data_IF_674381113406
#
_entry.id   IF_674381113406
#
_cell.length_a   1.000
_cell.length_b   1.000
_cell.length_c   1.000
_cell.angle_alpha   90.00
_cell.angle_beta   90.00
_cell.angle_gamma   90.00
#
_symmetry.space_group_name_H-M   'P 1'
#
loop_
_entity.id
_entity.type
_entity.pdbx_description
1 polymer ?
#
# COMPACT_ATOMS: atom_id res chain seq x y z
N UNK A 1 0.62 -18.94 1.55
CA UNK A 1 1.48 -18.20 1.08
C UNK A 1 1.52 -16.76 0.85
N UNK A 2 -0.05 -16.57 0.79
CA UNK A 2 -0.41 -14.54 1.03
C UNK A 2 0.22 -14.67 2.47
N UNK A 3 0.40 -15.23 3.93
CA UNK A 3 0.96 -14.97 4.96
C UNK A 3 2.63 -14.83 4.85
N UNK A 4 2.74 -15.38 3.74
CA UNK A 4 4.24 -14.98 3.51
C UNK A 4 4.99 -14.16 2.37
N UNK A 5 4.16 -13.09 2.04
CA UNK A 5 4.18 -11.99 1.31
C UNK A 5 4.56 -10.92 2.28
N UNK A 6 6.13 -10.48 1.77
CA UNK A 6 6.78 -9.46 2.29
C UNK A 6 6.23 -7.54 2.36
N UNK A 7 4.83 -7.46 2.79
CA UNK A 7 4.02 -5.94 2.43
C UNK A 7 4.40 -5.63 3.38
N UNK A 8 4.94 -4.34 3.51
CA UNK A 8 5.93 -3.23 3.78
C UNK A 8 4.93 -2.44 4.79
N UNK A 9 4.14 -1.54 4.03
CA UNK A 9 3.13 -1.01 4.52
C UNK A 9 1.61 -1.36 5.11
N UNK A 10 0.63 -0.86 6.32
CA UNK A 10 -0.23 -1.41 6.68
C UNK A 10 -1.59 -1.14 5.88
N UNK A 11 -1.35 -0.18 4.75
CA UNK A 11 -2.32 -0.20 3.99
C UNK A 11 -2.45 -1.09 2.98
N UNK A 12 -1.51 -1.53 2.52
CA UNK A 12 -1.13 -2.71 1.59
C UNK A 12 -1.63 -3.91 2.08
N UNK A 13 -1.93 -4.12 3.47
CA UNK A 13 -2.44 -5.44 3.93
C UNK A 13 -3.29 -5.02 3.89
N UNK A 14 -4.00 -4.29 4.32
CA UNK A 14 -5.81 -4.03 4.20
C UNK A 14 -6.41 -4.34 3.25
N UNK A 15 -5.94 -3.72 2.25
CA UNK A 15 -6.11 -3.70 1.19
C UNK A 15 -5.80 -5.03 -0.13
N UNK A 16 -4.90 -6.09 0.18
CA UNK A 16 -4.45 -7.44 0.17
C UNK A 16 -5.69 -8.74 0.95
N UNK A 17 -6.24 -8.00 2.09
CA UNK A 17 -7.19 -8.93 2.29
C UNK A 17 -8.23 -8.76 1.78
N UNK A 18 -8.69 -7.66 1.51
CA UNK A 18 -9.80 -7.49 0.48
C UNK A 18 -10.28 -7.71 -1.08
N UNK A 19 -8.61 -7.98 -1.51
CA UNK A 19 -8.91 -8.31 -3.12
C UNK A 19 -10.01 -9.12 -3.63
N UNK A 20 -10.43 -8.90 -4.70
CA UNK A 20 -11.67 -9.38 -5.33
C UNK A 20 -10.95 -11.07 -6.18
N UNK A 21 -11.57 -11.86 -6.56
CA UNK A 21 -11.20 -12.57 -7.70
C UNK A 21 -11.11 -11.94 -8.33
N UNK A 22 -10.59 -11.95 -9.95
CA UNK A 22 -10.40 -12.01 -11.05
C UNK A 22 -11.34 -12.32 -12.10
N UNK A 23 -12.18 -11.95 -12.75
CA UNK A 23 -12.77 -13.08 -13.85
C UNK A 23 -13.11 -12.66 -14.92
N UNK A 24 -12.07 -11.91 -15.29
CA UNK A 24 -11.82 -12.05 -16.95
C UNK A 24 -10.24 -12.36 -17.37
N UNK A 25 -10.16 -13.08 -18.39
CA UNK A 25 -8.74 -13.58 -18.76
C UNK A 25 -7.77 -12.62 -19.07
N UNK A 26 -8.49 -11.51 -19.45
CA UNK A 26 -7.27 -9.92 -19.70
C UNK A 26 -7.51 -9.33 -18.71
N UNK A 27 -7.85 -9.48 -17.38
CA UNK A 27 -7.77 -8.11 -16.15
C UNK A 27 -6.39 -9.70 -15.47
N UNK A 28 -6.51 -11.30 -15.48
CA UNK A 28 -5.45 -12.39 -15.04
C UNK A 28 -4.30 -12.03 -16.11
N UNK A 29 -4.20 -11.59 -17.21
CA UNK A 29 -2.87 -11.26 -18.08
C UNK A 29 -1.93 -9.96 -17.33
N UNK A 30 -2.53 -8.82 -17.33
CA UNK A 30 -2.58 -7.68 -17.03
C UNK A 30 -1.77 -7.77 -15.37
N UNK A 31 -2.26 -8.62 -15.07
CA UNK A 31 -1.74 -8.66 -13.32
C UNK A 31 -0.60 -9.50 -13.56
N UNK A 32 -0.67 -10.46 -13.86
CA UNK A 32 0.75 -11.64 -14.63
C UNK A 32 2.07 -10.41 -14.78
N UNK A 33 1.34 -10.11 -16.09
CA UNK A 33 2.35 -9.12 -16.69
C UNK A 33 2.97 -7.99 -16.21
N UNK A 34 1.99 -7.06 -14.92
CA UNK A 34 2.75 -6.18 -13.90
C UNK A 34 3.91 -6.88 -13.04
N UNK A 35 3.48 -8.25 -12.86
CA UNK A 35 4.25 -8.88 -11.95
C UNK A 35 5.56 -9.27 -12.43
N UNK A 36 5.68 -9.48 -13.82
CA UNK A 36 6.57 -9.86 -14.61
C UNK A 36 7.63 -8.58 -14.83
N UNK A 37 7.06 -7.54 -14.85
CA UNK A 37 7.87 -6.49 -15.45
C UNK A 37 8.53 -6.41 -13.91
N UNK A 38 8.18 -6.20 -12.91
CA UNK A 38 8.10 -6.02 -11.46
C UNK A 38 9.46 -6.70 -11.01
N UNK A 39 9.39 -7.71 -11.18
CA UNK A 39 10.67 -8.85 -11.06
C UNK A 39 11.97 -8.62 -11.71
N UNK A 40 11.76 -7.94 -13.32
CA UNK A 40 13.33 -7.81 -14.20
C UNK A 40 13.02 -7.11 -13.40
N UNK A 41 12.48 -5.73 -12.96
CA UNK A 41 13.11 -4.35 -11.73
C UNK A 41 13.65 -5.11 -10.84
N UNK A 42 13.21 -5.92 -10.13
CA UNK A 42 14.09 -6.25 -8.60
C UNK A 42 15.12 -7.01 -9.37
N UNK A 43 15.47 -7.71 -10.25
CA UNK A 43 16.12 -8.54 -10.43
C UNK A 43 17.74 -7.70 -11.45
N UNK A 44 17.25 -6.10 -11.70
CA UNK A 44 18.31 -5.11 -12.12
C UNK A 44 19.09 -4.91 -11.28
N UNK A 45 20.07 -5.09 -11.38
CA UNK A 45 21.47 -4.60 -10.04
C UNK A 45 21.33 -3.10 -9.81
N UNK A 46 21.25 -2.07 -10.68
CA UNK A 46 21.16 -0.89 -10.83
C UNK A 46 20.17 -0.33 -9.94
N UNK A 47 19.33 -0.94 -9.76
CA UNK A 47 18.07 -0.66 -9.17
C UNK A 47 17.72 -0.86 -7.83
N UNK A 48 18.67 -1.65 -7.30
CA UNK A 48 18.31 -2.01 -5.97
C UNK A 48 18.63 -1.31 -5.08
N UNK A 49 19.32 0.02 -5.02
CA UNK A 49 19.30 1.02 -3.90
C UNK A 49 17.98 1.79 -4.48
N UNK A 50 17.66 1.95 -5.44
CA UNK A 50 16.15 2.66 -5.37
C UNK A 50 15.29 1.61 -5.07
N UNK A 51 14.77 0.91 -5.43
CA UNK A 51 14.08 -0.32 -4.69
C UNK A 51 14.26 -0.65 -2.80
N UNK A 52 14.91 -0.68 -2.76
CA UNK A 52 15.00 -0.62 -1.19
C UNK A 52 15.03 0.92 -0.26
N UNK A 53 15.10 2.33 -1.10
CA UNK A 53 14.58 3.24 -0.61
C UNK A 53 12.97 3.23 -0.42
N UNK A 54 12.76 3.14 -1.65
CA UNK A 54 11.56 2.55 -2.40
C UNK A 54 10.61 1.86 -1.16
N UNK A 55 11.73 0.47 -0.35
CA UNK A 55 10.41 0.15 0.50
C UNK A 55 10.61 0.15 2.13
N UNK A 56 11.88 1.59 2.41
CA UNK A 56 11.91 1.93 3.48
C UNK A 56 10.67 2.95 3.55
N UNK A 57 10.21 3.56 2.10
CA UNK A 57 9.61 4.60 2.06
C UNK A 57 7.80 4.23 2.50
N UNK A 58 7.99 2.62 2.22
CA UNK A 58 6.13 2.43 1.92
C UNK A 58 6.41 1.70 3.72
N UNK A 59 7.70 1.01 4.31
CA UNK A 59 7.06 0.99 5.92
C UNK A 59 6.33 2.29 6.67
N UNK A 60 6.53 3.11 6.11
CA UNK A 60 6.43 4.74 7.28
C UNK A 60 4.67 4.93 6.27
N UNK A 61 4.27 4.08 5.62
CA UNK A 61 2.54 4.46 5.13
C UNK A 61 1.78 3.97 5.88
N UNK A 62 0.64 4.63 6.33
CA UNK A 62 0.12 4.11 7.23
C UNK A 62 -1.71 4.23 6.65
N UNK A 63 -2.35 3.51 6.88
CA UNK A 63 -3.90 3.69 6.39
C UNK A 63 -4.43 4.62 7.09
N UNK A 64 -4.45 5.51 5.80
CA UNK A 64 -5.56 7.35 6.17
C UNK A 64 -6.56 6.65 5.17
N UNK A 65 -7.39 5.72 4.86
CA UNK A 65 -8.35 5.81 3.80
C UNK A 65 -9.79 6.39 4.63
N UNK A 66 -9.73 5.84 6.10
CA UNK A 66 -11.02 6.86 7.20
C UNK A 66 -10.81 8.64 6.36
N UNK A 67 -9.51 9.36 6.59
CA UNK A 67 -8.93 10.42 6.33
C UNK A 67 -9.12 10.97 5.24
N UNK A 68 -9.12 10.56 4.14
CA UNK A 68 -9.31 10.37 2.59
C UNK A 68 -10.90 10.04 1.98
N UNK A 69 -11.52 9.08 3.10
CA UNK A 69 -13.46 9.22 2.88
C UNK A 69 -13.79 10.63 3.46
N UNK A 70 -12.89 11.13 4.55
CA UNK A 70 -13.21 12.43 5.01
C UNK A 70 -13.23 13.57 3.75
N UNK A 71 -12.60 14.01 3.23
CA UNK A 71 -11.75 14.72 2.17
C UNK A 71 -12.82 14.54 1.11
N UNK A 72 -13.09 13.22 1.25
CA UNK A 72 -14.07 13.24 -0.43
C UNK A 72 -15.32 13.29 0.06
N UNK A 73 -15.80 13.16 1.11
CA UNK A 73 -17.61 13.86 1.56
C UNK A 73 -17.19 15.45 2.08
N UNK A 74 -16.08 16.34 2.08
CA UNK A 74 -15.95 17.83 2.00
C UNK A 74 -15.88 17.98 3.44
N UNK A 75 -16.01 16.75 4.76
CA UNK A 75 -16.16 16.98 6.00
C UNK A 75 -14.65 17.90 6.38
N UNK A 76 -14.84 18.67 7.35
CA UNK A 76 -13.60 19.26 8.05
C UNK A 76 -12.93 18.10 8.73
N UNK A 77 -11.60 18.77 8.55
CA UNK A 77 -10.34 17.83 9.20
C UNK A 77 -10.07 18.06 10.17
N UNK A 78 -9.47 16.97 10.98
CA UNK A 78 -9.06 17.29 12.47
C UNK A 78 -7.37 17.83 12.10
N UNK A 79 -6.53 17.95 13.32
CA UNK A 79 -5.15 17.96 13.13
C UNK A 79 -4.51 16.85 13.21
N UNK A 80 -5.22 15.24 13.37
CA UNK A 80 -4.75 14.18 13.62
C UNK A 80 -4.56 13.93 11.47
N UNK A 81 -5.67 13.84 11.03
CA UNK A 81 -6.19 13.65 9.85
C UNK A 81 -5.46 14.87 8.90
N UNK A 82 -5.05 15.93 9.62
CA UNK A 82 -4.15 16.94 8.29
C UNK A 82 -2.84 16.70 8.60
N UNK A 83 -2.72 16.47 9.99
CA UNK A 83 -1.23 15.38 9.66
C UNK A 83 -0.82 13.81 9.15
N UNK A 84 -1.89 13.30 9.30
CA UNK A 84 -1.67 12.04 8.82
C UNK A 84 -1.58 12.06 7.18
N UNK A 85 -2.68 13.42 6.60
CA UNK A 85 -2.60 13.37 5.33
C UNK A 85 -1.43 14.61 4.72
N UNK A 86 -0.96 15.10 5.60
CA UNK A 86 0.34 15.71 5.28
C UNK A 86 1.80 15.00 5.20
N UNK A 87 1.79 13.80 6.14
CA UNK A 87 2.77 12.80 6.16
C UNK A 87 2.63 11.93 5.15
N UNK A 88 1.61 11.13 4.68
CA UNK A 88 1.42 10.53 3.50
C UNK A 88 1.62 10.89 1.96
N UNK A 89 1.02 12.43 1.88
CA UNK A 89 1.37 13.31 0.42
C UNK A 89 2.75 13.63 0.92
N UNK A 90 3.87 13.71 1.73
CA UNK A 90 5.29 13.46 1.85
C UNK A 90 6.40 11.98 1.09
N UNK A 91 5.55 11.12 1.54
CA UNK A 91 5.65 10.23 1.36
C UNK A 91 5.42 9.52 -0.01
N UNK A 92 4.28 9.76 -0.86
CA UNK A 92 3.84 9.51 -2.10
C UNK A 92 4.19 10.42 -2.91
N UNK A 93 4.83 11.75 -3.00
CA UNK A 93 5.83 13.14 -3.71
C UNK A 93 7.01 11.95 -3.82
N UNK A 94 7.70 11.94 -2.78
CA UNK A 94 9.12 11.11 -3.07
C UNK A 94 9.45 10.07 -3.31
N UNK A 95 8.26 9.44 -3.26
CA UNK A 95 8.13 7.61 -4.27
C UNK A 95 8.21 7.94 -5.29
N UNK A 96 7.04 8.72 -5.86
CA UNK A 96 6.85 9.36 -7.34
C UNK A 96 8.09 9.40 -8.08
N UNK A 97 8.80 10.47 -6.86
CA UNK A 97 10.20 10.77 -7.64
C UNK A 97 11.31 9.79 -7.58
N UNK A 98 11.44 8.94 -6.66
CA UNK A 98 12.73 7.74 -7.04
C UNK A 98 11.79 6.82 -8.05
N UNK A 99 10.90 6.83 -8.28
CA UNK A 99 9.99 5.71 -9.78
C UNK A 99 10.21 6.20 -10.69
N UNK A 100 10.19 8.00 -10.72
CA UNK A 100 10.36 8.61 -11.91
C UNK A 100 11.93 8.63 -12.74
N UNK A 101 12.73 9.18 -11.56
CA UNK A 101 14.25 9.02 -11.84
C UNK A 101 14.74 7.91 -11.77
N UNK A 102 14.26 6.81 -11.63
CA UNK A 102 14.51 5.10 -11.74
C UNK A 102 13.44 4.54 -13.27
N UNK A 103 13.37 5.22 -13.93
CA UNK A 103 12.05 5.32 -15.22
C UNK A 103 11.67 4.11 -14.60
N UNK A 104 10.92 4.10 -13.81
CA UNK A 104 9.96 2.55 -13.14
C UNK A 104 8.46 3.35 -13.45
N UNK A 105 7.56 2.26 -14.32
CA UNK A 105 6.41 2.51 -14.60
C UNK A 105 5.36 1.56 -14.64
N UNK A 106 5.48 0.94 -13.45
CA UNK A 106 5.01 -0.07 -13.14
C UNK A 106 3.68 0.09 -12.08
N UNK A 107 3.68 1.24 -12.02
CA UNK A 107 2.38 2.05 -11.38
C UNK A 107 2.81 3.97 -11.44
N UNK A 108 1.91 4.35 -11.93
CA UNK A 108 1.71 5.63 -11.68
C UNK A 108 1.14 6.43 -10.37
N UNK A 109 2.73 6.86 -9.91
CA UNK A 109 1.56 8.40 -8.84
C UNK A 109 1.16 9.55 -9.09
N UNK A 110 -0.29 10.22 -8.45
CA UNK A 110 -0.40 11.13 -9.01
C UNK A 110 0.33 12.29 -8.16
N UNK A 111 0.64 13.47 -8.70
CA UNK A 111 1.29 14.65 -8.04
C UNK A 111 0.47 15.48 -6.93
N UNK A 112 1.04 15.25 -5.48
CA UNK A 112 0.30 15.44 -4.25
C UNK A 112 1.07 16.74 -3.58
N UNK A 113 2.07 17.44 -4.70
CA UNK A 113 3.11 18.46 -4.14
C UNK A 113 2.31 19.61 -3.84
N UNK A 114 0.90 19.70 -4.46
CA UNK A 114 -0.10 21.09 -4.11
C UNK A 114 -0.56 20.47 -3.02
N UNK A 115 -1.03 19.35 -2.58
CA UNK A 115 -1.41 19.13 -1.60
C UNK A 115 -0.22 19.40 -0.24
N UNK A 116 0.65 19.06 -0.37
CA UNK A 116 2.05 18.99 0.79
C UNK A 116 2.41 20.86 0.78
N UNK A 117 2.12 22.00 -0.16
CA UNK A 117 2.03 22.89 -0.44
C UNK A 117 1.36 23.22 0.94
N UNK A 118 0.09 22.90 0.70
CA UNK A 118 -1.30 23.33 1.25
C UNK A 118 -0.87 22.76 2.99
N UNK A 119 -0.38 21.87 3.42
CA UNK A 119 -0.29 21.68 4.97
C UNK A 119 1.20 22.19 5.42
N UNK A 120 2.17 22.52 4.49
CA UNK A 120 3.84 22.57 4.80
C UNK A 120 3.95 24.16 4.19
N UNK A 121 2.92 25.16 4.82
CA UNK A 121 3.48 26.53 4.53
C UNK A 121 5.08 27.24 4.49
N UNK A 122 5.90 26.83 5.64
CA UNK A 122 6.90 27.37 6.00
C UNK A 122 8.12 25.94 5.22
N UNK A 123 7.30 25.46 3.99
CA UNK A 123 8.39 24.21 3.48
C UNK A 123 9.13 23.76 4.12
N UNK A 124 8.97 23.18 5.58
CA UNK A 124 10.35 22.36 6.70
C UNK A 124 10.40 20.58 5.62
N UNK A 125 9.08 20.22 5.03
CA UNK A 125 8.88 18.64 4.53
C UNK A 125 9.24 17.60 5.34
N UNK A 126 8.50 17.88 7.01
CA UNK A 126 8.84 17.74 7.95
C UNK A 126 7.33 16.62 8.43
N UNK A 127 7.40 15.44 8.47
CA UNK A 127 5.74 14.64 8.96
C UNK A 127 5.32 15.72 9.91
N UNK A 128 5.17 16.27 10.29
CA UNK A 128 4.42 16.94 11.68
C UNK A 128 3.00 18.25 11.10
N UNK A 129 2.38 18.20 11.75
CA UNK A 129 1.24 19.53 11.24
C UNK A 129 0.85 19.94 12.92
N UNK A 130 0.80 21.29 12.63
CA UNK A 130 -0.07 22.22 13.75
C UNK A 130 -0.83 22.88 13.16
N UNK A 131 -1.21 23.92 13.52
CA UNK A 131 -2.25 25.23 12.71
C UNK A 131 -1.15 25.84 12.97
N UNK A 132 -0.74 26.36 11.97
CA UNK A 132 0.73 26.94 11.61
C UNK A 132 0.36 28.43 11.99
N UNK A 133 1.41 29.59 12.41
CA UNK A 133 1.64 30.96 12.44
C UNK A 133 1.32 31.62 11.15
N UNK A 134 1.76 30.83 9.88
CA UNK A 134 1.97 31.27 8.59
C UNK A 134 0.65 31.19 8.15
N UNK A 135 -0.47 30.40 8.37
CA UNK A 135 -2.11 30.45 8.01
C UNK A 135 -2.58 31.58 8.33
N UNK A 136 -2.78 32.20 9.27
CA UNK A 136 -3.26 33.27 10.00
C UNK A 136 -2.36 34.29 10.69
N UNK A 137 -2.11 35.90 10.38
CA UNK A 137 -1.44 36.78 11.21
C UNK A 137 -2.39 37.28 12.64
N UNK A 138 -3.45 37.18 12.02
CA UNK A 138 -4.50 37.49 13.47
C UNK A 138 -4.07 35.89 14.37
N UNK A 139 -3.76 34.79 14.30
CA UNK A 139 -3.32 33.76 15.27
C UNK A 139 -2.09 33.90 15.88
N UNK A 140 -1.46 34.43 14.71
CA UNK A 140 0.32 34.96 15.27
C UNK A 140 0.23 36.35 16.17
N UNK A 141 -0.77 37.16 16.72
CA UNK A 141 -0.63 38.07 16.94
C UNK A 141 -1.46 37.54 18.36
N UNK A 142 -2.48 36.76 18.01
CA UNK A 142 -3.53 36.37 19.29
C UNK A 142 -2.05 35.60 20.00
N UNK A 143 -1.99 34.28 19.57
CA UNK A 143 -0.23 33.48 20.33
C UNK A 143 0.50 34.60 21.11
N UNK A 144 1.36 35.72 20.38
CA UNK A 144 2.13 36.22 20.72
C UNK A 144 1.25 37.36 21.96
N UNK A 145 0.20 37.66 22.17
CA UNK A 145 -0.23 38.36 23.62
C UNK A 145 -0.68 37.25 24.26
N UNK A 146 -1.19 35.64 24.00
CA UNK A 146 -1.49 35.06 25.13
C UNK A 146 0.12 34.44 25.86
N UNK A 147 0.88 34.51 24.64
CA UNK A 147 2.38 34.49 25.66
C UNK A 147 2.69 35.27 26.54
N UNK A 148 2.28 36.68 26.22
CA UNK A 148 2.67 37.93 27.20
C UNK A 148 2.00 37.86 28.26
N UNK A 149 0.83 37.86 28.17
CA UNK A 149 -0.26 37.79 29.05
C UNK A 149 -0.33 36.69 30.19
N UNK A 150 0.18 35.55 29.57
CA UNK A 150 0.94 34.26 30.77
C UNK A 150 2.08 34.18 31.60
N UNK A 151 2.91 35.35 31.11
CA UNK A 151 3.79 35.59 31.76
C UNK A 151 4.09 36.87 33.08
N UNK A 152 2.53 37.24 32.47
CA UNK A 152 2.26 38.45 33.97
C UNK A 152 1.27 37.50 34.65
N UNK A 153 1.90 37.81 36.18
CA UNK A 153 1.40 37.10 36.99
C UNK A 153 0.56 37.97 37.40
N UNK A 154 0.08 39.41 37.36
CA UNK A 154 -1.65 40.00 37.32
C UNK A 154 -2.69 39.53 36.28
N UNK A 155 -2.29 38.99 35.49
CA UNK A 155 -3.52 38.48 34.04
C UNK A 155 -4.83 38.27 35.07
N UNK A 156 -5.86 38.39 34.93
CA UNK A 156 -7.23 37.38 35.23
C UNK A 156 -7.52 36.37 34.95
N UNK A 157 -7.73 35.55 35.56
CA UNK A 157 -7.79 34.07 34.67
C UNK A 157 -9.11 34.02 33.76
N UNK A 158 -10.01 35.08 33.66
CA UNK A 158 -10.86 35.13 32.68
C UNK A 158 -10.33 35.85 31.20
N UNK A 159 -9.55 36.42 31.31
CA UNK A 159 -8.86 37.17 30.18
C UNK A 159 -8.32 36.26 29.56
N UNK A 160 -7.39 35.23 30.07
CA UNK A 160 -6.57 33.59 29.63
C UNK A 160 -7.86 32.98 29.47
N UNK A 161 -8.97 32.49 29.51
CA UNK A 161 -10.17 31.83 29.06
C UNK A 161 -11.06 32.48 28.04
N UNK A 162 -11.15 33.63 27.78
CA UNK A 162 -11.35 34.60 26.41
C UNK A 162 -10.05 34.32 25.20
N UNK A 163 -9.10 34.50 25.58
CA UNK A 163 -8.02 34.29 24.82
C UNK A 163 -8.00 33.08 24.13
N UNK A 164 -7.88 31.81 25.35
CA UNK A 164 -8.41 30.83 24.61
C UNK A 164 -9.59 30.15 23.85
N UNK A 165 -10.54 30.68 24.20
CA UNK A 165 -11.67 30.52 23.26
C UNK A 165 -11.50 31.13 22.03
N UNK A 166 -10.99 32.77 21.99
CA UNK A 166 -10.59 33.26 20.35
C UNK A 166 -9.27 32.59 19.77
N UNK A 167 -8.51 31.74 20.27
CA UNK A 167 -7.66 30.91 20.01
C UNK A 167 -8.34 29.97 18.98
N UNK A 168 -9.11 29.26 19.76
CA UNK A 168 -9.71 27.86 19.32
C UNK A 168 -10.51 28.52 18.54
N UNK A 169 -11.45 29.17 18.04
CA UNK A 169 -12.08 29.47 17.12
C UNK A 169 -11.31 29.96 15.64
N UNK A 170 -10.13 30.70 15.67
CA UNK A 170 -9.37 30.79 14.76
C UNK A 170 -8.87 29.76 14.32
N UNK A 171 -8.44 28.61 14.94
CA UNK A 171 -7.89 27.32 14.80
C UNK A 171 -8.91 27.01 14.13
N UNK A 172 -10.06 26.62 14.23
CA UNK A 172 -11.20 26.22 13.93
C UNK A 172 -11.67 26.33 12.37
N UNK A 173 -11.34 28.16 11.83
CA UNK A 173 -11.36 28.38 11.05
C UNK A 173 -10.54 28.13 10.04
N UNK A 174 -9.32 27.85 10.29
CA UNK A 174 -8.24 28.02 9.60
C UNK A 174 -8.70 26.20 9.20
N UNK A 175 -8.82 25.34 9.72
CA UNK A 175 -9.12 24.13 9.43
C UNK A 175 -10.17 23.71 8.98
N UNK A 176 -11.32 24.43 8.77
CA UNK A 176 -12.43 24.37 7.57
C UNK A 176 -11.49 24.84 6.44
N UNK A 177 -11.02 25.53 6.61
CA UNK A 177 -10.24 26.36 5.36
C UNK A 177 -9.46 25.92 4.38
N UNK A 178 -8.41 24.84 5.24
CA UNK A 178 -7.59 23.94 4.83
C UNK A 178 -8.10 22.52 4.12
N UNK A 179 -9.22 22.48 4.62
CA UNK A 179 -10.05 21.35 4.54
C UNK A 179 -11.02 21.38 3.04
N UNK A 180 -11.18 22.57 3.11
CA UNK A 180 -12.11 22.95 2.23
C UNK A 180 -10.56 23.31 0.51
N UNK A 181 -9.71 23.75 0.60
CA UNK A 181 -8.50 23.71 0.17
C UNK A 181 -7.78 22.53 -0.16
N UNK A 182 -8.14 21.70 0.01
CA UNK A 182 -7.93 20.12 -0.19
C UNK A 182 -8.73 19.31 -1.05
N UNK A 183 -9.86 19.51 -0.30
CA UNK A 183 -10.75 18.81 -1.35
C UNK A 183 -10.81 18.69 -2.69
N UNK A 184 -10.53 19.92 -3.55
CA UNK A 184 -10.35 19.77 -4.87
C UNK A 184 -9.56 18.78 -5.26
N UNK A 185 -8.77 18.13 -4.44
CA UNK A 185 -7.32 16.62 -4.57
C UNK A 185 -7.87 15.83 -4.27
N UNK A 186 -9.13 15.38 -3.82
CA UNK A 186 -9.51 14.42 -3.66
C UNK A 186 -9.23 12.89 -4.12
N UNK A 187 -9.45 13.43 -5.59
CA UNK A 187 -8.98 12.26 -6.62
C UNK A 187 -7.88 12.00 -6.24
N UNK A 188 -6.99 12.53 -6.65
CA UNK A 188 -5.64 12.61 -6.82
C UNK A 188 -5.34 11.46 -5.63
N UNK A 189 -5.76 12.16 -4.21
CA UNK A 189 -5.26 11.14 -2.79
C UNK A 189 -5.42 9.90 -2.78
N UNK A 190 -6.69 10.01 -3.11
CA UNK A 190 -7.71 8.42 -3.56
C UNK A 190 -6.83 7.53 -4.33
N UNK A 191 -5.97 8.14 -5.80
CA UNK A 191 -5.28 7.46 -6.44
C UNK A 191 -3.86 7.23 -6.05
N UNK A 192 -3.60 7.99 -5.33
CA UNK A 192 -2.36 7.57 -4.54
C UNK A 192 -2.17 6.90 -3.50
N UNK A 193 -3.17 6.45 -2.50
CA UNK A 193 -3.60 5.59 -1.70
C UNK A 193 -3.86 4.34 -2.30
N UNK A 194 -4.46 3.67 -3.30
CA UNK A 194 -4.39 2.71 -3.99
C UNK A 194 -3.23 2.49 -4.85
N UNK A 195 -2.30 3.48 -5.63
CA UNK A 195 -1.39 3.11 -6.31
C UNK A 195 0.04 2.74 -5.55
N UNK A 196 -0.27 3.16 -4.25
CA UNK A 196 0.97 3.34 -3.40
C UNK A 196 0.84 1.53 -2.69
N UNK A 197 -0.44 1.30 -2.58
CA UNK A 197 -0.29 0.05 -2.20
C UNK A 197 -0.70 -1.25 -3.22
N UNK A 198 -0.66 -0.80 -4.38
CA UNK A 198 -0.35 -1.60 -5.24
C UNK A 198 1.00 -1.64 -5.77
N UNK A 199 1.71 -0.60 -5.86
CA UNK A 199 3.10 -1.13 -5.71
C UNK A 199 3.83 -1.72 -4.81
N UNK A 200 3.48 -1.63 -3.54
CA UNK A 200 3.47 -2.21 -2.22
C UNK A 200 3.27 -3.67 -2.49
N UNK A 201 2.26 -4.17 -3.06
CA UNK A 201 1.49 -5.79 -3.43
C UNK A 201 2.60 -6.14 -4.55
N UNK A 202 2.50 -5.28 -5.54
CA UNK A 202 3.47 -6.21 -6.81
C UNK A 202 4.79 -6.09 -6.50
N UNK A 203 5.60 -5.61 -5.54
CA UNK A 203 7.22 -5.66 -5.52
C UNK A 203 6.89 -7.15 -4.36
N UNK A 204 6.06 -7.10 -3.60
CA UNK A 204 6.02 -8.20 -2.70
C UNK A 204 5.80 -10.11 -3.34
N UNK A 205 4.53 -9.79 -4.48
CA UNK A 205 4.80 -10.55 -5.21
C UNK A 205 5.53 -10.71 -6.39
N UNK A 206 6.44 -10.18 -6.54
CA UNK A 206 7.56 -10.52 -7.50
C UNK A 206 8.52 -11.05 -6.37
N UNK A 207 8.96 -10.64 -5.62
CA UNK A 207 9.95 -11.00 -4.67
C UNK A 207 9.48 -12.46 -4.12
N UNK A 208 7.92 -12.91 -3.71
CA UNK A 208 7.70 -14.01 -3.76
C UNK A 208 8.15 -14.89 -4.73
N UNK A 209 8.02 -14.95 -5.88
CA UNK A 209 7.91 -15.38 -7.10
C UNK A 209 9.46 -15.92 -7.52
N UNK A 210 10.40 -14.99 -6.90
CA UNK A 210 12.12 -15.29 -7.00
C UNK A 210 12.49 -16.31 -5.56
N UNK A 211 11.87 -15.88 -4.75
CA UNK A 211 12.29 -16.86 -3.72
C UNK A 211 11.82 -18.21 -3.93
N UNK A 212 10.49 -18.29 -4.07
CA UNK A 212 9.86 -19.74 -3.97
C UNK A 212 9.54 -20.13 -5.95
N UNK A 213 10.84 -19.06 -6.75
CA UNK A 213 10.90 -19.83 -8.11
C UNK A 213 9.32 -20.37 -8.45
N UNK A 214 8.86 -19.66 -8.69
CA UNK A 214 7.13 -19.23 -9.36
C UNK A 214 7.01 -19.53 -10.32
N UNK A 215 6.14 -20.02 -11.53
CA UNK A 215 6.24 -19.49 -12.71
C UNK A 215 5.20 -18.67 -13.14
N UNK A 216 4.95 -18.31 -14.57
CA UNK A 216 3.84 -17.08 -14.77
C UNK A 216 2.49 -18.35 -15.42
N UNK A 217 1.35 -18.29 -15.02
CA UNK A 217 0.87 -19.25 -15.87
C UNK A 217 0.62 -19.19 -16.95
N UNK A 218 0.07 -19.76 -18.02
CA UNK A 218 -0.05 -19.06 -19.42
C UNK A 218 -1.43 -19.65 -19.25
N UNK A 219 -2.52 -18.62 -19.89
CA UNK A 219 -4.35 -18.26 -19.75
C UNK A 219 -4.63 -19.67 -21.03
N UNK A 220 -5.23 -20.35 -20.92
CA UNK A 220 -5.74 -21.10 -21.90
C UNK A 220 -7.17 -21.52 -21.69
N UNK A 221 -8.24 -22.15 -22.32
CA UNK A 221 -9.95 -22.05 -22.54
C UNK A 221 -10.00 -23.12 -22.51
N UNK A 222 -9.30 -24.39 -22.58
CA UNK A 222 -9.14 -25.45 -23.15
C UNK A 222 -9.66 -26.36 -22.09
N UNK A 223 -7.88 -26.14 -21.60
CA UNK A 223 -7.59 -27.27 -21.03
C UNK A 223 -6.68 -26.77 -19.67
N UNK A 224 -6.46 -27.22 -18.08
CA UNK A 224 -5.79 -27.49 -17.53
C UNK A 224 -4.31 -27.66 -16.95
N UNK A 225 -3.38 -27.64 -17.02
CA UNK A 225 -1.65 -28.72 -17.29
C UNK A 225 -1.34 -27.53 -16.53
N UNK A 226 -0.57 -28.76 -15.59
CA UNK A 226 0.73 -28.41 -14.48
C UNK A 226 1.84 -29.08 -14.93
N UNK A 227 2.74 -28.40 -14.96
CA UNK A 227 4.48 -29.72 -15.38
C UNK A 227 4.43 -29.35 -13.77
N UNK A 228 5.09 -30.42 -13.60
CA UNK A 228 5.79 -30.38 -11.50
C UNK A 228 5.21 -28.90 -10.90
N UNK A 229 4.08 -29.40 -10.70
CA UNK A 229 3.25 -29.07 -9.78
C UNK A 229 4.09 -29.35 -8.03
N UNK A 230 3.87 -28.25 -7.25
CA UNK A 230 4.53 -28.53 -6.06
C UNK A 230 3.81 -27.65 -5.04
N UNK A 231 3.75 -28.21 -3.92
CA UNK A 231 3.18 -27.62 -2.78
C UNK A 231 4.22 -26.95 -1.46
N UNK A 232 4.47 -25.34 -2.00
CA UNK A 232 5.43 -24.83 -1.58
C UNK A 232 5.44 -25.33 0.24
N UNK A 233 4.33 -24.89 1.02
CA UNK A 233 4.57 -25.28 2.78
C UNK A 233 5.23 -26.49 2.70
N UNK A 234 4.96 -27.54 1.96
CA UNK A 234 4.59 -29.29 2.10
C UNK A 234 5.80 -29.46 1.91
N UNK A 235 7.29 -28.66 0.79
CA UNK A 235 8.18 -28.61 0.20
C UNK A 235 9.33 -28.05 1.45
N UNK A 236 8.71 -27.16 2.06
CA UNK A 236 9.52 -26.04 3.12
C UNK A 236 9.70 -27.22 4.06
N UNK A 237 8.65 -27.94 4.89
CA UNK A 237 8.60 -29.28 5.93
C UNK A 237 9.16 -29.81 5.68
N UNK A 238 9.30 -30.92 4.46
CA UNK A 238 10.28 -32.11 4.24
C UNK A 238 11.25 -31.65 3.98
N UNK A 239 11.72 -30.15 3.45
CA UNK A 239 13.38 -29.52 3.22
C UNK A 239 13.71 -30.01 4.78
N UNK A 240 13.52 -29.17 5.72
CA UNK A 240 13.56 -28.96 7.11
C UNK A 240 14.24 -30.80 7.57
N UNK A 241 13.16 -31.43 7.30
CA UNK A 241 13.24 -33.04 7.30
C UNK A 241 14.36 -33.99 6.52
N UNK A 242 15.08 -32.77 6.03
CA UNK A 242 16.22 -33.80 5.02
C UNK A 242 15.46 -34.10 4.17
N UNK A 243 14.62 -34.09 3.58
CA UNK A 243 13.51 -35.14 2.52
C UNK A 243 13.11 -34.33 1.39
N UNK A 244 13.07 -34.76 -0.09
CA UNK A 244 12.70 -34.41 -1.21
C UNK A 244 11.40 -34.75 -1.30
N UNK A 245 10.73 -33.19 -2.13
CA UNK A 245 9.37 -33.23 -2.33
C UNK A 245 9.39 -33.79 -3.92
N UNK A 246 8.58 -34.51 -3.98
CA UNK A 246 8.13 -35.31 -5.51
C UNK A 246 7.16 -34.31 -5.96
N UNK A 247 7.65 -33.10 -7.21
CA UNK A 247 6.85 -32.70 -7.81
C UNK A 247 6.16 -33.32 -9.04
N UNK A 248 4.94 -33.36 -9.42
CA UNK A 248 4.18 -34.08 -10.37
C UNK A 248 3.78 -33.55 -11.32
N UNK A 249 3.39 -33.87 -12.53
CA UNK A 249 2.66 -33.45 -14.11
C UNK A 249 1.34 -33.88 -13.74
N UNK A 250 0.38 -32.73 -14.36
CA UNK A 250 -1.10 -33.01 -14.20
C UNK A 250 -1.84 -32.34 -15.45
N UNK A 251 -2.52 -33.43 -16.00
CA UNK A 251 -3.37 -32.80 -16.90
C UNK A 251 -4.82 -32.93 -16.99
N UNK A 252 -5.53 -31.95 -16.45
CA UNK A 252 -7.06 -32.03 -16.16
C UNK A 252 -7.93 -31.15 -17.53
N UNK A 253 -8.87 -32.56 -18.24
CA UNK A 253 -9.54 -31.96 -18.97
C UNK A 253 -11.03 -32.13 -18.65
N UNK A 254 -11.81 -31.64 -19.47
CA UNK A 254 -13.21 -31.13 -19.50
C UNK A 254 -14.07 -32.28 -18.50
N UNK A 255 -14.41 -32.68 -17.59
CA UNK A 255 -15.40 -33.78 -16.96
C UNK A 255 -14.66 -33.98 -15.32
N UNK A 256 -14.97 -35.46 -15.10
CA UNK A 256 -14.70 -35.50 -13.91
C UNK A 256 -13.62 -36.71 -13.71
N UNK A 257 -12.48 -35.80 -13.21
CA UNK A 257 -11.10 -36.17 -12.79
C UNK A 257 -11.09 -37.12 -11.25
N UNK A 258 -10.58 -38.54 -11.46
CA UNK A 258 -10.71 -39.57 -10.28
C UNK A 258 -9.17 -39.46 -10.09
N UNK A 259 -8.93 -39.32 -8.95
CA UNK A 259 -7.11 -39.73 -8.23
C UNK A 259 -7.82 -40.21 -7.26
N UNK A 260 -7.08 -41.71 -7.46
CA UNK A 260 -7.20 -42.87 -6.96
C UNK A 260 -5.66 -43.28 -6.40
N UNK A 261 -5.39 -44.11 -5.35
CA UNK A 261 -3.60 -44.46 -5.08
C UNK A 261 -4.35 -45.00 -2.88
N UNK A 262 -3.12 -45.38 -2.85
CA UNK A 262 -2.90 -45.90 -1.55
C UNK A 262 -3.41 -44.75 -0.09
N UNK A 263 -3.89 -45.26 1.04
CA UNK A 263 -4.17 -44.12 2.34
C UNK A 263 -2.53 -43.73 2.42
N UNK A 264 -2.23 -42.25 2.66
CA UNK A 264 -0.97 -41.69 2.66
C UNK A 264 -0.16 -41.70 1.46
N UNK A 265 -0.57 -41.80 0.51
CA UNK A 265 -0.02 -41.61 -0.95
C UNK A 265 0.08 -40.43 -1.35
N UNK A 266 -0.27 -39.18 -0.44
CA UNK A 266 -0.40 -37.52 -0.95
C UNK A 266 -1.41 -37.17 -1.39
N UNK A 267 -2.30 -38.15 -1.85
CA UNK A 267 -3.73 -37.67 -2.70
C UNK A 267 -4.37 -36.21 -2.18
N UNK A 268 -4.33 -35.64 -1.21
CA UNK A 268 -4.88 -34.65 -0.22
C UNK A 268 -4.31 -33.39 -0.66
N UNK A 269 -2.93 -34.03 -0.45
CA UNK A 269 -1.81 -32.48 -1.13
C UNK A 269 -1.98 -32.73 -2.26
N UNK A 270 -2.28 -33.58 -3.36
CA UNK A 270 -2.38 -32.83 -4.61
C UNK A 270 -3.35 -31.55 -4.83
N UNK A 271 -4.89 -32.74 -4.60
CA UNK A 271 -5.83 -31.57 -4.67
C UNK A 271 -5.65 -30.36 -3.74
N UNK A 272 -5.04 -30.10 -2.37
CA UNK A 272 -4.72 -29.00 -2.21
C UNK A 272 -3.76 -28.13 -3.60
N UNK A 273 -2.68 -28.89 -3.75
CA UNK A 273 -1.91 -27.65 -4.22
C UNK A 273 -2.21 -28.06 -5.78
N UNK A 274 -3.13 -28.15 -6.24
CA UNK A 274 -4.03 -27.71 -7.75
C UNK A 274 -4.85 -26.59 -7.15
N UNK A 275 -5.83 -26.22 -5.95
CA UNK A 275 -6.56 -25.58 -5.16
C UNK A 275 -6.00 -23.97 -5.24
N UNK A 276 -4.76 -24.61 -4.27
CA UNK A 276 -3.98 -23.51 -3.80
C UNK A 276 -3.42 -22.94 -5.87
N UNK A 277 -2.71 -23.98 -6.84
CA UNK A 277 -2.48 -23.16 -7.55
C UNK A 277 -3.49 -22.45 -8.48
N UNK A 278 -4.49 -22.87 -8.99
CA UNK A 278 -5.80 -21.93 -9.23
C UNK A 278 -6.18 -20.97 -8.67
N UNK A 279 -6.58 -20.93 -7.30
CA UNK A 279 -6.71 -19.50 -6.56
C UNK A 279 -5.43 -18.55 -6.71
N UNK A 280 -4.17 -18.71 -6.68
CA UNK A 280 -3.17 -17.98 -6.75
C UNK A 280 -3.73 -17.40 -8.21
N UNK A 281 -3.85 -17.96 -9.43
CA UNK A 281 -4.04 -17.70 -10.81
C UNK A 281 -5.15 -16.48 -10.86
N UNK A 282 -6.52 -16.84 -10.05
CA UNK A 282 -7.49 -16.54 -9.83
C UNK A 282 -7.21 -14.97 -8.95
N UNK A 283 -6.04 -14.64 -8.50
CA UNK A 283 -5.16 -13.50 -7.94
C UNK A 283 -4.34 -12.64 -8.70
N UNK A 284 -4.40 -13.10 -9.67
CA UNK A 284 -3.05 -13.08 -10.38
C UNK A 284 -1.70 -12.97 -10.04
N UNK A 285 -1.44 -13.98 -9.27
CA UNK A 285 -0.15 -14.27 -8.69
C UNK A 285 0.22 -15.30 -9.74
N UNK A 286 1.49 -15.53 -9.45
CA UNK A 286 2.41 -16.54 -10.15
C UNK A 286 2.38 -17.63 -9.45
N UNK A 287 2.43 -19.48 -9.80
CA UNK A 287 1.90 -20.37 -9.50
C UNK A 287 3.14 -21.54 -9.30
N UNK A 288 3.01 -22.48 -8.18
CA UNK A 288 4.14 -23.08 -7.88
C UNK A 288 4.14 -24.32 -9.11
N UNK A 289 4.86 -23.97 -9.84
CA UNK A 289 5.05 -24.75 -11.21
C UNK A 289 6.01 -24.77 -12.34
N UNK A 290 6.24 -25.14 -12.80
CA UNK A 290 7.47 -25.02 -13.58
C UNK A 290 7.01 -24.98 -15.30
#
# INVERSE_FOLDING_TARGET
MIDKLEIQSGLAKRILNTLPYLHSPETIAQELDKTEVTRNILQTSELTDTITKIKVKLMQVKDIRGTANRVTESQVLDDIELFELKAFSLLAVEIRELLLSANITVVSLPDLEPVVNILDPEKMRIPHFYVYDAYSPELAALRAKMKTLKMDEKTEERVLDQLQFEHTELEDRIREKLSEQIHPYKKEINEALVNTATLDILLAKAQQTIDMQLCKPEISTSTTRYIKIFNPQVKEVLWQEGKKFQAIDIDIEQGACLITGANMAGKSVILKTVALAQTLFQFGFYVPAE
#
